data_IF_421951586417
#
_entry.id   IF_421951586417
#
_cell.length_a   1.000
_cell.length_b   1.000
_cell.length_c   1.000
_cell.angle_alpha   90.00
_cell.angle_beta   90.00
_cell.angle_gamma   90.00
#
_symmetry.space_group_name_H-M   'P 1'
#
loop_
_entity.id
_entity.type
_entity.pdbx_description
1 polymer ?
#
# COMPACT_ATOMS: atom_id res chain seq x y z
N UNK A 1 -24.34 43.02 -22.48
CA UNK A 1 -22.71 42.91 -22.01
C UNK A 1 -22.05 42.68 -20.62
N UNK A 2 -22.04 43.72 -20.09
CA UNK A 2 -21.46 43.67 -18.50
C UNK A 2 -21.67 41.53 -18.04
N UNK A 3 -22.94 41.47 -18.36
CA UNK A 3 -23.57 40.10 -16.84
C UNK A 3 -22.87 38.80 -17.96
N UNK A 4 -23.05 38.66 -19.67
CA UNK A 4 -22.24 37.78 -20.03
C UNK A 4 -20.55 37.54 -19.97
N UNK A 5 -20.00 38.94 -19.91
CA UNK A 5 -18.36 38.68 -19.54
C UNK A 5 -18.55 38.54 -18.14
N UNK A 6 -19.12 38.25 -17.29
CA UNK A 6 -18.98 38.10 -15.64
C UNK A 6 -18.83 36.84 -15.65
N UNK A 7 -20.16 35.89 -16.79
CA UNK A 7 -20.71 34.52 -16.66
C UNK A 7 -19.18 33.87 -17.00
N UNK A 8 -18.70 34.75 -18.19
CA UNK A 8 -17.55 33.82 -19.31
C UNK A 8 -16.21 33.85 -17.99
N UNK A 9 -16.06 34.98 -17.32
CA UNK A 9 -14.98 35.11 -16.24
C UNK A 9 -15.01 33.92 -15.61
N UNK A 10 -16.31 34.03 -15.48
CA UNK A 10 -16.57 32.61 -14.09
C UNK A 10 -16.53 31.32 -14.39
N UNK A 11 -16.75 31.37 -15.50
CA UNK A 11 -16.53 30.00 -16.30
C UNK A 11 -14.75 29.46 -16.43
N UNK A 12 -14.22 31.04 -16.73
CA UNK A 12 -12.92 30.57 -17.33
C UNK A 12 -12.47 30.33 -15.84
N UNK A 13 -12.47 31.27 -14.39
CA UNK A 13 -12.05 30.66 -13.50
C UNK A 13 -12.10 29.35 -12.56
N UNK A 14 -13.55 29.05 -13.17
CA UNK A 14 -13.98 27.51 -12.86
C UNK A 14 -13.08 26.41 -13.67
N UNK A 15 -12.54 26.61 -14.97
CA UNK A 15 -12.28 25.60 -15.44
C UNK A 15 -10.56 25.94 -15.23
N UNK A 16 -10.22 27.12 -14.89
CA UNK A 16 -8.29 26.88 -14.77
C UNK A 16 -8.21 26.37 -12.95
N UNK A 17 -9.32 26.26 -12.06
CA UNK A 17 -9.39 25.74 -10.85
C UNK A 17 -9.24 24.43 -10.80
N UNK A 18 -10.05 23.96 -12.05
CA UNK A 18 -10.25 22.81 -12.19
C UNK A 18 -9.32 21.66 -12.90
N UNK A 19 -8.63 22.82 -13.68
CA UNK A 19 -7.67 21.67 -14.36
C UNK A 19 -6.37 21.69 -13.54
N UNK A 20 -6.23 23.00 -12.53
CA UNK A 20 -4.96 23.10 -11.81
C UNK A 20 -5.39 21.58 -10.74
N UNK A 21 -6.41 21.71 -9.87
CA UNK A 21 -6.87 20.76 -9.27
C UNK A 21 -6.53 18.84 -9.83
N UNK A 22 -7.15 19.08 -11.12
CA UNK A 22 -6.76 17.82 -12.01
C UNK A 22 -5.62 17.36 -11.93
N UNK A 23 -4.64 18.63 -12.10
CA UNK A 23 -3.00 18.15 -12.28
C UNK A 23 -2.02 17.73 -10.85
N UNK A 24 -2.46 18.31 -9.74
CA UNK A 24 -2.03 18.58 -8.57
C UNK A 24 -2.44 16.94 -8.40
N UNK A 25 -3.49 16.42 -7.93
CA UNK A 25 -4.22 15.11 -7.41
C UNK A 25 -3.58 13.91 -8.54
N UNK A 26 -3.13 14.10 -9.93
CA UNK A 26 -2.08 13.27 -10.82
C UNK A 26 -0.63 13.27 -10.19
N UNK A 27 -0.10 14.25 -9.61
CA UNK A 27 1.02 14.43 -8.84
C UNK A 27 1.20 13.45 -8.01
N UNK A 28 -0.28 13.98 -6.73
CA UNK A 28 -0.01 13.05 -5.56
C UNK A 28 -0.40 11.60 -6.05
N UNK A 29 -1.04 11.14 -7.03
CA UNK A 29 -1.27 9.76 -7.17
C UNK A 29 0.45 8.97 -7.72
N UNK A 30 0.79 9.50 -8.75
CA UNK A 30 1.93 9.53 -8.94
C UNK A 30 3.49 9.00 -8.07
N UNK A 31 3.50 10.37 -7.02
CA UNK A 31 4.23 9.71 -5.65
C UNK A 31 3.27 8.81 -4.96
N UNK A 32 2.57 8.86 -4.65
CA UNK A 32 1.96 7.20 -3.49
C UNK A 32 2.35 6.15 -4.61
N UNK A 33 2.04 6.31 -5.65
CA UNK A 33 2.78 4.99 -6.13
C UNK A 33 4.48 4.78 -6.42
N UNK A 34 5.47 6.00 -6.53
CA UNK A 34 6.64 5.53 -6.15
C UNK A 34 6.68 5.59 -4.96
N UNK A 35 6.24 5.68 -4.09
CA UNK A 35 6.88 5.25 -2.22
C UNK A 35 6.35 4.08 -2.29
N UNK A 36 5.17 3.51 -2.53
CA UNK A 36 5.23 2.08 -2.41
C UNK A 36 5.81 1.03 -3.36
N UNK A 37 6.23 1.27 -4.74
CA UNK A 37 7.49 0.89 -5.23
C UNK A 37 8.43 0.82 -4.49
N UNK A 38 8.66 1.77 -3.97
CA UNK A 38 10.26 1.51 -3.11
C UNK A 38 10.46 0.85 -2.18
N UNK A 39 9.17 0.75 -1.43
CA UNK A 39 9.00 -0.46 0.02
C UNK A 39 8.75 -1.55 -0.54
N UNK A 40 8.37 -2.05 -1.68
CA UNK A 40 8.32 -3.30 -2.64
C UNK A 40 9.44 -3.72 -3.08
N UNK A 41 10.16 -2.98 -3.26
CA UNK A 41 11.04 -3.23 -3.69
C UNK A 41 12.45 -3.22 -2.40
N UNK A 42 12.34 -2.70 -1.80
CA UNK A 42 13.09 -3.03 -0.47
C UNK A 42 12.62 -4.21 0.56
N UNK A 43 11.56 -4.23 -0.01
CA UNK A 43 10.73 -5.67 0.81
C UNK A 43 11.59 -7.00 -0.13
N UNK A 44 11.62 -6.89 -1.42
CA UNK A 44 12.29 -7.71 -2.12
C UNK A 44 13.66 -8.18 -1.81
N UNK A 45 14.31 -7.03 -1.99
CA UNK A 45 15.84 -7.01 -1.30
C UNK A 45 15.60 -7.91 -0.11
N UNK A 46 15.22 -7.08 1.14
CA UNK A 46 15.29 -8.04 2.19
C UNK A 46 15.13 -9.38 2.23
N UNK A 47 14.40 -10.18 1.70
CA UNK A 47 14.07 -11.43 1.34
C UNK A 47 15.25 -12.04 0.69
N UNK A 48 16.13 -11.06 -0.75
CA UNK A 48 17.08 -11.92 -1.02
C UNK A 48 18.36 -12.11 -0.24
N UNK A 49 18.87 -11.27 0.68
CA UNK A 49 19.56 -10.73 1.48
C UNK A 49 19.20 -11.89 2.98
N UNK A 50 18.43 -11.73 3.03
CA UNK A 50 17.85 -13.02 4.27
C UNK A 50 17.88 -14.01 3.36
N UNK A 51 17.75 -15.14 2.35
CA UNK A 51 17.96 -15.85 1.90
C UNK A 51 19.70 -16.11 1.53
N UNK A 52 20.06 -15.55 1.42
CA UNK A 52 21.52 -15.26 0.56
C UNK A 52 22.50 -16.10 2.12
N UNK A 53 21.69 -15.29 3.61
CA UNK A 53 22.58 -15.31 4.60
C UNK A 53 22.14 -17.22 5.34
N UNK A 54 21.05 -17.63 4.26
CA UNK A 54 20.57 -18.96 5.25
C UNK A 54 21.57 -20.48 5.10
N UNK A 55 21.79 -20.69 6.03
CA UNK A 55 22.17 -22.25 6.03
C UNK A 55 21.32 -23.43 5.15
N UNK A 56 22.36 -24.10 4.70
CA UNK A 56 21.10 -25.30 4.17
C UNK A 56 20.37 -25.93 4.51
N UNK A 57 20.09 -26.39 5.28
CA UNK A 57 19.43 -27.10 6.31
C UNK A 57 18.15 -25.85 6.70
N UNK A 58 18.38 -24.92 7.11
CA UNK A 58 17.35 -23.82 6.99
C UNK A 58 16.62 -23.94 5.46
N UNK A 59 17.20 -23.68 4.62
CA UNK A 59 16.49 -23.47 3.40
C UNK A 59 15.72 -24.22 3.34
N UNK A 60 16.06 -25.37 3.16
CA UNK A 60 14.95 -26.99 3.44
C UNK A 60 13.67 -26.61 3.91
N UNK A 61 13.93 -26.56 5.69
CA UNK A 61 13.05 -26.12 6.58
C UNK A 61 12.21 -24.72 5.58
N UNK A 62 12.42 -23.93 5.58
CA UNK A 62 11.96 -23.09 5.45
C UNK A 62 10.96 -23.27 3.77
N UNK A 63 11.47 -23.73 3.19
CA UNK A 63 10.99 -24.17 1.72
C UNK A 63 9.49 -25.13 1.89
N UNK A 64 9.70 -25.64 2.85
CA UNK A 64 8.79 -26.73 3.51
C UNK A 64 7.33 -25.71 3.95
N UNK A 65 7.56 -24.72 4.53
CA UNK A 65 6.68 -23.84 5.48
C UNK A 65 6.34 -22.60 4.60
N UNK A 66 7.50 -22.62 3.45
CA UNK A 66 6.62 -21.20 2.74
C UNK A 66 5.08 -21.29 2.33
N UNK A 67 4.92 -22.66 1.55
CA UNK A 67 3.32 -22.68 0.93
C UNK A 67 2.36 -22.24 1.88
N UNK A 68 2.29 -22.26 3.40
CA UNK A 68 1.54 -22.13 3.92
C UNK A 68 1.41 -20.98 4.85
N UNK A 69 2.01 -19.65 4.30
CA UNK A 69 2.13 -18.59 5.18
C UNK A 69 0.88 -17.66 4.91
N UNK A 70 -0.05 -17.82 5.75
CA UNK A 70 -1.24 -16.92 6.06
C UNK A 70 -0.66 -15.55 6.86
N UNK A 71 -0.86 -14.35 6.17
CA UNK A 71 -0.54 -12.65 6.57
C UNK A 71 -2.10 -12.84 7.22
N UNK A 72 -1.71 -11.53 8.78
CA UNK A 72 -2.71 -10.93 8.90
C UNK A 72 -3.34 -10.21 8.26
N UNK A 73 -2.89 -9.61 7.28
CA UNK A 73 -3.84 -8.95 6.16
C UNK A 73 -4.42 -9.42 5.20
N UNK A 74 -4.19 -10.96 5.29
CA UNK A 74 -5.62 -11.62 4.42
C UNK A 74 -7.12 -11.40 4.88
N UNK A 75 -6.74 -11.37 6.42
CA UNK A 75 -7.81 -10.93 7.08
C UNK A 75 -9.25 -9.52 5.81
N UNK A 76 -8.43 -8.75 5.85
CA UNK A 76 -8.87 -7.54 4.82
C UNK A 76 -9.13 -8.23 3.72
N UNK A 77 -10.83 -7.86 3.57
CA UNK A 77 -11.42 -8.32 2.08
C UNK A 77 -10.70 -7.62 1.26
N UNK A 78 -10.44 -8.19 0.42
CA UNK A 78 -9.37 -7.15 -0.99
C UNK A 78 -9.38 -7.97 -2.21
N UNK A 79 -9.47 -7.56 -3.36
CA UNK A 79 -9.54 -8.26 -4.33
C UNK A 79 -8.28 -9.05 -4.75
N UNK A 80 -8.34 -10.46 -5.14
CA UNK A 80 -7.47 -11.18 -5.35
C UNK A 80 -6.95 -11.48 -6.81
N UNK A 81 -8.10 -10.85 -7.34
CA UNK A 81 -7.66 -11.17 -8.84
C UNK A 81 -7.40 -9.61 -9.93
N UNK A 82 -6.59 -10.19 -11.04
CA UNK A 82 -6.28 -8.52 -11.90
C UNK A 82 -7.94 -8.17 -12.27
N UNK A 83 -8.78 -9.33 -12.03
CA UNK A 83 -10.46 -8.63 -12.85
C UNK A 83 -11.24 -7.77 -12.12
N UNK A 84 -11.03 -8.54 -10.64
CA UNK A 84 -11.95 -7.96 -9.36
C UNK A 84 -10.95 -6.50 -9.06
N UNK A 85 -9.95 -6.38 -9.05
CA UNK A 85 -8.50 -4.95 -8.68
C UNK A 85 -9.36 -4.15 -10.24
N UNK A 86 -9.49 -4.65 -11.64
CA UNK A 86 -9.99 -3.48 -12.29
C UNK A 86 -11.34 -3.69 -12.83
N UNK A 87 -12.29 -3.97 -11.95
CA UNK A 87 -13.48 -3.66 -11.63
C UNK A 87 -13.84 -2.79 -10.23
N UNK A 88 -13.25 -3.24 -9.08
CA UNK A 88 -13.16 -2.08 -8.03
C UNK A 88 -12.82 -0.59 -7.98
N UNK A 89 -14.15 0.22 -7.26
CA UNK A 89 -13.98 1.38 -7.49
C UNK A 89 -12.65 2.28 -6.77
N UNK A 90 -12.17 3.37 -7.73
CA UNK A 90 -10.99 4.06 -7.18
C UNK A 90 -11.00 4.04 -5.84
N UNK A 91 -11.74 4.73 -4.95
CA UNK A 91 -12.07 4.47 -3.34
C UNK A 91 -11.99 3.68 -2.68
N UNK A 92 -12.38 2.35 -3.29
CA UNK A 92 -12.47 1.05 -2.50
C UNK A 92 -11.49 0.79 -2.58
N UNK A 93 -10.07 0.71 -3.84
CA UNK A 93 -8.87 0.59 -3.78
C UNK A 93 -7.86 1.47 -2.91
N UNK A 94 -8.60 2.58 -2.94
CA UNK A 94 -7.75 3.29 -1.89
C UNK A 94 -7.46 3.36 -0.18
N UNK A 95 -8.97 2.73 -0.47
CA UNK A 95 -9.13 2.58 1.24
C UNK A 95 -9.01 0.87 1.34
N UNK A 96 -9.12 0.12 0.96
CA UNK A 96 -7.79 -1.50 0.94
C UNK A 96 -6.44 -1.13 1.31
N UNK A 97 -5.97 -0.17 0.57
CA UNK A 97 -4.55 0.40 0.18
C UNK A 97 -4.28 0.90 1.59
N UNK A 98 -5.13 1.67 1.66
CA UNK A 98 -4.88 2.66 3.61
C UNK A 98 -4.75 1.63 4.36
N UNK A 99 -5.97 0.34 4.56
CA UNK A 99 -6.14 -0.18 5.47
C UNK A 99 -4.92 -1.63 5.86
N UNK A 100 -4.16 -1.62 4.46
CA UNK A 100 -3.17 -2.47 4.21
C UNK A 100 -1.79 -1.85 4.92
N UNK A 101 -1.67 -0.90 4.35
CA UNK A 101 -0.48 0.23 5.30
C UNK A 101 -0.66 0.26 6.69
N UNK A 102 -1.65 0.72 6.89
CA UNK A 102 -2.14 0.56 9.08
C UNK A 102 -2.05 -1.02 9.92
N UNK A 103 -1.87 -1.84 9.10
CA UNK A 103 -1.87 -2.97 9.08
C UNK A 103 -0.17 -3.51 9.58
N UNK A 104 0.13 -2.58 8.51
CA UNK A 104 2.26 -2.55 9.03
C UNK A 104 2.41 -1.97 9.97
N UNK A 105 1.73 -1.19 10.90
CA UNK A 105 1.78 -0.14 11.87
C UNK A 105 3.14 -0.60 12.93
N UNK A 106 2.14 -2.09 13.78
CA UNK A 106 2.86 -2.71 14.51
C UNK A 106 3.81 -3.39 14.16
N UNK A 107 3.68 -4.39 13.02
CA UNK A 107 4.19 -5.14 12.26
C UNK A 107 5.68 -5.05 11.89
N UNK A 108 5.52 -3.45 11.49
CA UNK A 108 6.80 -2.96 10.61
C UNK A 108 7.54 -2.68 11.71
N UNK A 109 7.56 -2.23 13.24
CA UNK A 109 8.98 -2.59 14.60
C UNK A 109 9.32 -3.66 14.31
N UNK A 110 8.31 -4.71 14.21
CA UNK A 110 9.13 -6.13 14.20
C UNK A 110 10.51 -6.29 13.75
N UNK A 111 9.89 -6.28 12.10
CA UNK A 111 10.63 -6.48 10.89
C UNK A 111 11.93 -5.78 11.27
N UNK A 112 12.02 -3.94 11.40
CA UNK A 112 13.01 -2.97 11.34
C UNK A 112 14.15 -3.88 12.62
N UNK A 113 13.04 -5.05 14.05
CA UNK A 113 14.55 -5.03 14.45
C UNK A 113 14.92 -6.69 14.10
N UNK A 114 14.14 -7.63 12.98
CA UNK A 114 14.84 -8.64 12.08
C UNK A 114 15.42 -8.44 11.00
N UNK A 115 15.56 -6.48 10.69
CA UNK A 115 16.18 -6.63 9.47
C UNK A 115 17.72 -6.07 10.22
N UNK A 116 17.72 -5.38 11.13
CA UNK A 116 18.91 -4.88 11.83
C UNK A 116 19.31 -6.02 12.18
N UNK A 117 19.18 -7.07 12.60
CA UNK A 117 19.83 -7.83 12.62
C UNK A 117 20.99 -8.83 11.59
N UNK A 118 20.06 -8.76 10.08
CA UNK A 118 20.20 -9.78 9.05
C UNK A 118 21.39 -8.89 8.09
N UNK A 119 21.05 -7.50 8.31
CA UNK A 119 21.60 -6.79 6.90
C UNK A 119 22.19 -5.38 6.88
N UNK A 120 23.67 -5.13 6.15
CA UNK A 120 24.15 -4.38 5.80
C UNK A 120 23.91 -2.76 5.22
N UNK A 121 22.48 -2.90 5.16
CA UNK A 121 21.16 -2.36 4.05
C UNK A 121 20.63 -1.41 4.70
N UNK A 122 21.06 0.24 4.99
CA UNK A 122 20.11 1.23 5.39
C UNK A 122 19.55 1.06 6.75
N UNK A 123 19.43 2.28 7.38
CA UNK A 123 18.91 2.37 8.45
C UNK A 123 17.42 1.57 8.79
N UNK A 124 17.37 0.63 9.84
CA UNK A 124 16.57 -0.39 9.53
C UNK A 124 14.93 0.82 10.34
N UNK A 125 15.40 1.93 10.93
CA UNK A 125 14.54 3.26 11.07
C UNK A 125 13.43 3.60 10.29
N UNK A 126 13.86 3.38 8.66
CA UNK A 126 13.29 4.09 7.66
C UNK A 126 11.98 3.23 7.39
N UNK A 127 11.97 2.31 7.30
CA UNK A 127 10.35 1.46 7.03
C UNK A 127 9.26 2.36 7.68
N UNK A 128 9.06 2.19 8.72
CA UNK A 128 7.93 3.04 9.58
C UNK A 128 7.64 4.41 8.72
N UNK A 129 8.87 5.45 8.87
CA UNK A 129 8.89 6.04 8.51
C UNK A 129 7.94 6.73 6.70
N UNK A 130 8.49 5.16 5.94
CA UNK A 130 8.07 5.38 4.63
C UNK A 130 6.51 4.97 4.52
N UNK A 131 6.19 4.35 5.78
CA UNK A 131 4.77 3.25 5.85
C UNK A 131 4.13 4.75 6.20
N UNK A 132 4.77 5.48 6.81
CA UNK A 132 3.64 6.50 7.73
C UNK A 132 3.19 7.49 6.46
N UNK A 133 4.94 7.94 5.42
CA UNK A 133 4.24 8.82 4.36
C UNK A 133 3.88 8.30 3.60
N UNK A 134 3.82 7.30 3.17
CA UNK A 134 2.43 6.17 2.68
C UNK A 134 1.33 6.43 2.84
N UNK A 135 1.00 6.27 4.03
CA UNK A 135 -0.12 5.89 4.65
C UNK A 135 -0.62 7.84 4.82
N UNK A 136 0.24 8.80 4.79
CA UNK A 136 -0.28 10.18 4.52
C UNK A 136 -0.79 10.57 3.22
N UNK A 137 -0.21 10.08 2.24
CA UNK A 137 -0.55 10.64 1.19
C UNK A 137 -1.62 9.80 0.60
N UNK A 138 -1.97 8.09 0.88
CA UNK A 138 -3.31 7.65 0.66
C UNK A 138 -4.51 8.35 1.17
N UNK A 139 -4.12 9.32 2.23
CA UNK A 139 -5.49 9.60 3.42
C UNK A 139 -5.36 10.72 2.52
N UNK A 140 -4.68 11.29 1.82
CA UNK A 140 -5.22 12.44 1.21
C UNK A 140 -5.78 12.42 0.05
N UNK A 141 -5.56 11.66 -0.93
CA UNK A 141 -6.14 10.76 -2.17
C UNK A 141 -7.19 10.68 -1.65
N UNK A 142 -7.62 9.78 -0.70
CA UNK A 142 -8.92 9.56 -0.18
C UNK A 142 -10.06 10.75 -0.02
N UNK A 143 -9.54 11.37 0.68
CA UNK A 143 -10.12 12.97 0.81
C UNK A 143 -10.55 13.84 -0.42
N UNK A 144 -9.29 13.81 -0.47
CA UNK A 144 -9.71 14.33 -2.30
C UNK A 144 -10.55 13.47 -3.38
N UNK A 145 -11.12 11.94 -3.52
CA UNK A 145 -11.91 11.78 -3.59
C UNK A 145 -13.37 11.91 -3.13
N UNK A 146 -13.42 12.06 -1.81
CA UNK A 146 -14.70 12.20 -0.83
C UNK A 146 -15.69 13.79 -1.12
N UNK A 147 -14.67 14.49 -1.71
CA UNK A 147 -15.38 16.08 -1.92
C UNK A 147 -16.27 15.86 -2.80
N UNK A 148 -17.59 16.35 -2.57
CA UNK A 148 -18.87 16.10 -2.78
C UNK A 148 -19.54 14.75 -2.86
N UNK A 149 -19.38 14.00 -1.88
CA UNK A 149 -20.01 12.92 -1.84
C UNK A 149 -20.51 12.29 0.16
N UNK A 150 -21.76 11.74 0.57
CA UNK A 150 -21.89 11.41 1.35
C UNK A 150 -20.91 10.51 2.07
N UNK A 151 -20.41 10.68 2.97
CA UNK A 151 -19.66 9.28 3.75
C UNK A 151 -20.81 8.19 3.70
N UNK A 152 -20.57 7.08 2.98
CA UNK A 152 -21.79 6.20 2.98
C UNK A 152 -20.58 5.05 3.62
N UNK A 153 -19.90 4.73 4.17
CA UNK A 153 -19.00 3.26 4.93
C UNK A 153 -18.26 4.12 5.84
N UNK A 154 -18.86 3.94 6.96
CA UNK A 154 -17.99 4.24 8.10
C UNK A 154 -17.81 2.50 8.48
N UNK A 155 -17.82 1.87 7.66
CA UNK A 155 -17.02 0.46 7.66
C UNK A 155 -15.48 0.11 8.08
N UNK A 156 -14.73 1.25 7.57
CA UNK A 156 -13.34 1.69 8.00
C UNK A 156 -13.29 1.64 9.55
N UNK A 157 -13.47 1.02 10.22
CA UNK A 157 -13.70 0.84 11.70
C UNK A 157 -13.15 -0.76 12.30
N UNK A 158 -13.77 -1.30 11.48
CA UNK A 158 -13.61 -3.15 11.66
C UNK A 158 -11.99 -3.34 12.63
N UNK A 159 -12.07 -3.64 13.92
CA UNK A 159 -10.90 -3.81 14.33
C UNK A 159 -9.82 -4.92 13.71
N UNK A 160 -8.80 -4.35 13.36
CA UNK A 160 -7.66 -5.42 12.59
C UNK A 160 -7.25 -6.19 13.87
N UNK A 161 -7.33 -7.68 13.84
CA UNK A 161 -7.10 -8.67 14.58
C UNK A 161 -5.35 -8.52 15.20
N UNK A 162 -5.29 -7.79 15.53
CA UNK A 162 -3.64 -7.18 15.34
C UNK A 162 -2.55 -7.23 16.66
N UNK A 163 -3.03 -8.08 17.86
CA UNK A 163 -2.33 -7.96 18.79
C UNK A 163 -1.55 -9.47 18.77
N UNK A 164 -2.32 -10.24 18.80
CA UNK A 164 -1.89 -11.64 19.35
C UNK A 164 -1.27 -12.22 18.37
N UNK A 165 -1.81 -12.28 16.84
CA UNK A 165 -0.91 -13.40 16.02
C UNK A 165 0.60 -12.77 15.79
N UNK A 166 1.04 -11.69 16.05
CA UNK A 166 2.81 -11.50 16.02
C UNK A 166 3.42 -12.41 17.23
N UNK A 167 2.80 -12.58 18.49
CA UNK A 167 3.49 -12.56 19.59
C UNK A 167 3.01 -14.27 20.17
N UNK A 168 2.59 -14.84 19.52
CA UNK A 168 1.77 -16.18 19.90
C UNK A 168 2.23 -17.35 18.74
N UNK A 169 2.69 -17.77 18.37
CA UNK A 169 3.34 -18.06 17.26
C UNK A 169 4.13 -19.55 17.75
N UNK A 170 4.55 -20.01 18.16
CA UNK A 170 5.28 -20.87 18.49
C UNK A 170 6.12 -21.81 17.43
N UNK A 171 6.70 -20.67 16.16
CA UNK A 171 7.26 -20.98 15.33
C UNK A 171 8.47 -20.62 15.52
N UNK A 172 9.60 -21.06 15.01
CA UNK A 172 11.17 -20.71 15.35
C UNK A 172 11.01 -19.22 15.03
N UNK A 173 11.82 -18.95 15.39
CA UNK A 173 12.75 -17.10 15.25
C UNK A 173 12.73 -17.18 13.53
N UNK A 174 13.22 -17.58 12.93
CA UNK A 174 13.49 -18.28 11.73
C UNK A 174 12.62 -18.16 10.78
N UNK A 175 11.51 -19.21 11.08
CA UNK A 175 10.47 -19.04 9.93
C UNK A 175 9.46 -17.50 10.15
N UNK A 176 9.24 -17.46 11.90
CA UNK A 176 8.36 -16.38 12.27
C UNK A 176 9.26 -14.99 11.23
N UNK A 177 10.39 -14.76 11.11
CA UNK A 177 10.74 -13.76 10.79
C UNK A 177 10.52 -13.86 9.11
N UNK A 178 11.11 -15.21 8.35
CA UNK A 178 10.70 -14.98 6.94
C UNK A 178 9.38 -14.96 6.41
N UNK A 179 8.56 -15.19 7.21
CA UNK A 179 7.19 -15.17 7.15
C UNK A 179 6.89 -13.51 7.26
N UNK A 180 6.97 -12.54 8.21
CA UNK A 180 7.40 -11.72 8.53
C UNK A 180 7.74 -10.42 6.73
N UNK A 181 8.87 -11.44 6.43
CA UNK A 181 9.31 -10.48 5.43
C UNK A 181 8.68 -10.90 3.67
N UNK A 182 8.05 -12.45 4.21
CA UNK A 182 7.11 -12.60 2.92
C UNK A 182 5.98 -11.75 3.03
N UNK A 183 5.20 -11.85 3.90
CA UNK A 183 3.67 -10.74 4.35
C UNK A 183 4.04 -9.52 3.68
N UNK A 184 5.40 -8.62 4.30
CA UNK A 184 5.34 -7.59 4.15
C UNK A 184 5.61 -7.31 2.67
N UNK A 185 6.62 -8.43 1.82
CA UNK A 185 6.41 -8.25 0.00
C UNK A 185 4.91 -8.34 -0.36
N UNK A 186 4.40 -9.46 0.01
CA UNK A 186 3.55 -9.50 -0.79
C UNK A 186 2.05 -8.59 -0.78
N UNK A 187 2.11 -7.88 0.63
CA UNK A 187 0.81 -6.60 0.52
C UNK A 187 1.78 -5.35 0.26
N UNK A 188 3.03 -5.19 0.25
CA UNK A 188 3.32 -3.57 -0.91
C UNK A 188 3.00 -3.99 -1.87
N UNK A 189 3.29 -5.20 -2.94
CA UNK A 189 2.95 -5.90 -4.14
C UNK A 189 1.47 -5.65 -4.15
N UNK A 190 0.85 -5.83 -3.43
CA UNK A 190 -0.62 -5.84 -3.54
C UNK A 190 -0.90 -4.76 -3.53
N UNK A 191 -0.82 -3.46 -2.54
CA UNK A 191 -0.77 -2.01 -2.39
C UNK A 191 -0.39 -1.29 -3.66
N UNK A 192 0.93 -1.48 -4.33
CA UNK A 192 1.30 -1.14 -5.26
C UNK A 192 0.59 -1.33 -6.83
N UNK A 193 0.07 -2.47 -6.80
CA UNK A 193 -0.78 -2.70 -7.84
C UNK A 193 -2.36 -2.41 -7.45
N UNK A 194 -2.50 -2.11 -6.69
CA UNK A 194 -3.93 -1.41 -6.57
C UNK A 194 -3.83 0.01 -7.10
N UNK A 195 -2.94 0.66 -6.07
CA UNK A 195 -2.47 2.57 -6.74
C UNK A 195 -1.87 2.92 -8.06
N UNK A 196 -1.58 1.67 -8.70
CA UNK A 196 -1.88 1.46 -10.03
C UNK A 196 -2.84 1.62 -11.00
N UNK A 197 -3.65 0.89 -10.48
CA UNK A 197 -5.11 0.68 -11.15
C UNK A 197 -6.06 2.02 -10.73
N UNK A 198 -5.91 2.34 -9.38
CA UNK A 198 -6.74 3.20 -9.12
C UNK A 198 -5.93 4.76 -10.26
N UNK A 199 -4.54 4.49 -10.08
CA UNK A 199 -4.10 6.05 -10.91
C UNK A 199 -4.42 5.92 -12.08
N UNK A 200 -4.17 4.76 -12.54
CA UNK A 200 -5.31 4.44 -14.38
C UNK A 200 -6.36 5.19 -14.51
N UNK A 201 -6.95 4.40 -14.14
CA UNK A 201 -8.53 5.42 -14.49
C UNK A 201 -8.84 6.46 -14.39
N UNK A 202 -8.04 7.17 -13.69
CA UNK A 202 -7.89 9.22 -14.06
C UNK A 202 -7.01 9.31 -14.84
N UNK A 203 -6.42 8.76 -15.75
CA UNK A 203 -5.72 9.18 -16.75
C UNK A 203 -6.25 8.51 -18.02
N UNK A 204 -7.02 9.82 -19.09
CA UNK A 204 -7.72 9.90 -20.40
C UNK A 204 -7.45 8.50 -21.00
N UNK A 205 -6.01 7.99 -20.77
CA UNK A 205 -5.32 6.94 -22.05
C UNK A 205 -6.37 5.75 -21.24
N UNK A 206 -7.08 5.19 -21.78
CA UNK A 206 -7.37 3.84 -21.16
C UNK A 206 -6.99 2.81 -21.60
N UNK A 207 -5.38 2.77 -21.69
CA UNK A 207 -4.87 1.31 -22.02
C UNK A 207 -3.93 1.03 -20.77
N UNK A 208 -4.20 0.78 -19.61
CA UNK A 208 -3.85 0.40 -18.46
C UNK A 208 -3.57 -1.19 -18.49
N UNK A 209 -2.93 -1.71 -19.13
CA UNK A 209 -2.26 -3.32 -18.75
C UNK A 209 -1.55 -3.66 -17.63
N UNK A 210 -2.19 -4.21 -16.70
CA UNK A 210 -1.66 -4.60 -15.57
C UNK A 210 -0.97 -5.56 -15.30
#
# INVERSE_FOLDING_TARGET
MARALVLLSVVLVSLLVNQGRASDNQRLFNNVVIRVQHLHQLAAKMINDFDDNLLPEDRRLLSKTIPMSFCISDYIEAPTGKDEAQRSSMLKLLRISFRLIESWELASQILSRTVSNSLTVGSPNQINEKLADLKMGISVLIKGCLDGQPNMDDNDSLPLPFEDFYLTTEDNDLTKNFRLLACFKKDMHKVETYLRVANCRRSLDSNCTL
#
